data_IF_800114842509
#
_entry.id   IF_800114842509
#
_cell.length_a   1.000
_cell.length_b   1.000
_cell.length_c   1.000
_cell.angle_alpha   90.00
_cell.angle_beta   90.00
_cell.angle_gamma   90.00
#
_symmetry.space_group_name_H-M   'P 1'
#
loop_
_entity.id
_entity.type
_entity.pdbx_description
1 polymer ?
#
# COMPACT_ATOMS: atom_id res chain seq x y z
N UNK A 1 -2.98 11.19 -4.74
CA UNK A 1 -1.83 12.76 -4.40
C UNK A 1 -0.85 11.68 -3.66
N UNK A 2 0.41 11.66 -4.04
CA UNK A 2 0.90 11.10 -3.63
C UNK A 2 1.99 11.87 -2.29
N UNK A 3 1.75 11.70 -1.11
CA UNK A 3 2.09 12.73 -0.12
C UNK A 3 3.65 12.11 0.47
N UNK A 4 3.76 10.75 0.12
CA UNK A 4 5.18 10.42 0.62
C UNK A 4 6.71 10.22 -0.38
N UNK A 5 7.70 10.20 0.30
CA UNK A 5 9.15 10.32 -0.47
C UNK A 5 9.89 9.61 0.08
N UNK A 6 10.44 8.13 -0.66
CA UNK A 6 11.42 7.34 -0.35
C UNK A 6 12.79 8.49 -0.55
N UNK A 7 13.77 8.64 0.10
CA UNK A 7 15.11 9.29 -0.51
C UNK A 7 16.21 8.19 -0.09
N UNK A 8 16.82 7.81 -1.11
CA UNK A 8 18.31 7.61 -1.07
C UNK A 8 19.47 8.54 -0.34
N UNK A 9 19.89 8.18 0.96
CA UNK A 9 20.73 9.08 1.68
C UNK A 9 21.96 8.13 1.68
N UNK A 10 23.27 8.80 1.29
CA UNK A 10 24.44 8.26 1.99
C UNK A 10 24.71 8.40 3.20
N UNK A 11 25.42 7.19 3.37
CA UNK A 11 25.75 6.85 4.72
C UNK A 11 27.05 8.03 5.40
N UNK A 12 26.57 8.61 6.28
CA UNK A 12 27.66 9.78 6.59
C UNK A 12 28.70 9.27 6.87
N UNK A 13 29.97 9.84 6.37
CA UNK A 13 31.22 9.40 6.67
C UNK A 13 31.91 9.08 7.81
N UNK A 14 31.49 8.82 8.45
CA UNK A 14 31.83 7.73 10.23
C UNK A 14 31.13 6.88 10.78
N UNK A 15 30.07 6.48 9.84
CA UNK A 15 29.30 5.24 9.97
C UNK A 15 29.05 4.21 9.63
N UNK A 16 29.75 2.89 10.05
CA UNK A 16 29.62 1.70 9.54
C UNK A 16 28.01 1.41 8.87
N UNK A 17 27.41 2.13 8.57
CA UNK A 17 25.77 2.46 8.03
C UNK A 17 26.32 2.49 6.52
N UNK A 18 26.04 1.68 5.59
CA UNK A 18 25.96 2.38 3.78
C UNK A 18 24.61 3.04 3.72
N UNK A 19 24.26 3.11 2.40
CA UNK A 19 23.24 3.54 2.05
C UNK A 19 21.65 3.42 2.31
N UNK A 20 21.25 4.12 2.96
CA UNK A 20 19.29 4.24 3.61
C UNK A 20 18.44 4.73 2.98
N UNK A 21 17.34 3.94 2.68
CA UNK A 21 16.49 4.82 2.18
C UNK A 21 15.60 5.69 3.49
N UNK A 22 15.58 6.91 3.67
CA UNK A 22 14.99 7.45 4.21
C UNK A 22 13.53 8.05 3.78
N UNK A 23 12.18 8.27 4.72
CA UNK A 23 11.08 8.46 4.52
C UNK A 23 10.85 9.67 4.73
N UNK A 24 10.03 10.36 3.98
CA UNK A 24 9.83 12.21 3.96
C UNK A 24 8.71 12.36 3.46
N UNK A 25 7.34 13.37 4.66
CA UNK A 25 6.55 13.78 4.03
C UNK A 25 6.63 14.52 2.65
N UNK A 26 6.13 14.70 1.49
CA UNK A 26 5.90 15.94 0.73
C UNK A 26 4.86 16.83 1.39
N UNK A 27 4.91 17.98 1.23
CA UNK A 27 4.18 19.43 2.08
C UNK A 27 3.65 19.77 0.51
N UNK A 28 4.54 20.26 -0.72
CA UNK A 28 4.41 20.42 -2.20
C UNK A 28 4.85 19.91 -3.24
N UNK A 29 4.50 20.45 -4.27
CA UNK A 29 4.78 20.07 -5.54
C UNK A 29 4.38 20.49 -6.25
N UNK A 30 5.89 21.40 -6.95
CA UNK A 30 5.78 22.14 -8.23
C UNK A 30 6.05 21.80 -9.41
N UNK A 31 5.22 21.07 -10.26
CA UNK A 31 5.73 20.89 -11.86
C UNK A 31 6.46 22.33 -12.47
N UNK A 32 6.89 21.56 -13.41
CA UNK A 32 7.46 22.88 -14.45
C UNK A 32 9.07 23.56 -13.61
N UNK A 33 9.58 23.00 -12.18
CA UNK A 33 10.33 24.01 -12.24
C UNK A 33 11.51 23.81 -12.80
N UNK A 34 12.51 24.37 -12.73
CA UNK A 34 14.28 24.17 -13.66
C UNK A 34 14.81 23.64 -12.44
N UNK A 35 15.70 22.57 -13.08
CA UNK A 35 16.94 22.36 -11.80
C UNK A 35 18.14 23.36 -12.28
N UNK A 36 19.38 23.47 -11.50
CA UNK A 36 20.00 24.10 -11.55
C UNK A 36 21.18 24.54 -12.80
N UNK A 37 21.13 23.45 -13.53
CA UNK A 37 21.44 22.98 -15.14
C UNK A 37 20.67 23.43 -16.39
N UNK A 38 19.25 23.93 -15.94
CA UNK A 38 18.15 24.59 -16.50
C UNK A 38 17.41 23.24 -16.93
N UNK A 39 17.52 22.06 -16.80
CA UNK A 39 16.68 20.97 -16.97
C UNK A 39 15.42 21.55 -16.55
N UNK A 40 14.08 20.67 -17.68
CA UNK A 40 12.85 20.77 -16.53
C UNK A 40 12.63 19.28 -16.00
N UNK A 41 12.21 20.10 -14.52
CA UNK A 41 11.75 19.47 -13.23
C UNK A 41 10.70 19.59 -12.53
N UNK A 42 10.48 18.94 -11.25
CA UNK A 42 9.35 18.61 -10.52
C UNK A 42 10.02 18.82 -8.91
N UNK A 43 9.64 20.09 -8.48
CA UNK A 43 10.15 20.41 -6.86
C UNK A 43 9.47 19.40 -6.05
N UNK A 44 9.92 18.80 -5.19
CA UNK A 44 8.89 18.08 -4.50
C UNK A 44 9.66 18.95 -2.32
N UNK A 45 8.64 19.90 -2.12
CA UNK A 45 9.03 20.39 -1.08
C UNK A 45 8.67 19.06 0.33
N UNK A 46 10.18 18.39 0.78
CA UNK A 46 10.22 17.70 1.72
C UNK A 46 9.93 18.15 2.87
N UNK A 47 9.07 17.85 4.22
CA UNK A 47 8.92 17.44 5.46
C UNK A 47 10.39 16.76 5.82
N UNK A 48 10.89 17.42 6.96
CA UNK A 48 12.23 16.69 7.71
C UNK A 48 11.46 15.34 8.40
N UNK A 49 11.73 14.05 7.93
CA UNK A 49 11.68 12.80 8.63
C UNK A 49 12.82 12.48 9.81
N UNK A 50 12.66 11.88 10.43
CA UNK A 50 13.53 11.70 11.26
C UNK A 50 15.47 10.76 10.75
N UNK A 51 15.94 12.25 10.15
CA UNK A 51 17.15 11.89 9.76
C UNK A 51 17.71 13.28 9.14
N UNK A 52 19.26 13.59 9.16
CA UNK A 52 19.41 15.17 8.55
C UNK A 52 19.03 14.93 7.29
N UNK A 53 18.60 16.43 7.08
CA UNK A 53 18.52 16.14 5.76
C UNK A 53 19.90 16.67 4.58
N UNK A 54 21.00 17.09 5.72
CA UNK A 54 22.39 16.84 4.70
C UNK A 54 22.93 15.84 4.38
N UNK A 55 22.13 14.75 4.31
CA UNK A 55 22.54 13.46 3.60
C UNK A 55 21.62 12.92 2.09
N UNK A 56 20.85 13.84 2.32
CA UNK A 56 20.76 14.12 0.19
C UNK A 56 21.82 15.05 -0.78
N UNK A 57 22.10 14.20 -1.51
CA UNK A 57 22.86 14.70 -1.73
C UNK A 57 22.53 14.95 -3.30
N UNK A 58 22.99 15.52 -4.21
CA UNK A 58 22.47 15.50 -5.63
C UNK A 58 22.53 13.70 -6.64
N UNK A 59 21.80 14.05 -6.93
CA UNK A 59 21.67 12.50 -7.78
C UNK A 59 21.13 11.25 -7.38
N UNK A 60 20.94 11.95 -5.69
CA UNK A 60 20.10 10.93 -4.81
C UNK A 60 18.85 10.28 -4.97
N UNK A 61 18.58 8.80 -5.76
CA UNK A 61 17.48 8.60 -5.98
C UNK A 61 16.38 8.55 -4.98
N UNK A 62 14.89 9.12 -5.66
CA UNK A 62 13.85 9.67 -4.94
C UNK A 62 13.09 8.61 -5.57
N UNK A 63 12.01 8.31 -4.64
CA UNK A 63 10.71 7.22 -5.24
C UNK A 63 9.47 7.90 -4.23
N UNK A 64 8.67 8.33 -5.05
CA UNK A 64 7.13 8.63 -4.47
C UNK A 64 6.64 7.46 -4.09
N UNK A 65 5.20 7.48 -2.68
CA UNK A 65 4.16 6.45 -3.06
C UNK A 65 3.18 7.10 -2.49
N UNK A 66 2.13 6.51 -2.32
CA UNK A 66 1.42 6.71 -1.57
C UNK A 66 0.66 5.63 -0.62
N UNK A 67 -0.07 6.30 0.72
CA UNK A 67 -0.21 5.20 1.40
C UNK A 67 -1.98 4.94 1.63
N UNK A 68 -2.12 3.59 0.80
CA UNK A 68 -4.00 3.06 0.92
C UNK A 68 -4.06 1.95 1.68
N UNK A 69 -5.24 2.03 2.25
CA UNK A 69 -5.55 0.73 3.14
C UNK A 69 -6.88 0.50 2.44
N UNK A 70 -7.26 -0.97 2.06
CA UNK A 70 -8.27 -1.82 1.85
C UNK A 70 -8.83 -2.41 3.30
N UNK A 71 -10.00 -2.16 2.95
CA UNK A 71 -10.67 -2.89 4.68
C UNK A 71 -12.55 -3.27 4.20
N UNK A 72 -13.48 -3.60 4.92
CA UNK A 72 -14.54 -3.98 4.72
C UNK A 72 -15.06 -3.04 5.55
N UNK A 73 -15.90 -2.16 4.54
CA UNK A 73 -17.21 -1.64 5.49
C UNK A 73 -18.39 -1.59 5.38
N UNK A 74 -19.33 -1.45 5.61
CA UNK A 74 -20.28 -1.55 5.18
C UNK A 74 -21.19 -0.16 5.57
N UNK A 75 -21.69 -0.33 4.15
CA UNK A 75 -22.77 0.87 3.95
C UNK A 75 -24.22 0.84 4.96
N UNK A 76 -25.26 1.70 4.35
CA UNK A 76 -26.12 2.21 5.58
C UNK A 76 -27.72 1.10 5.16
N UNK A 77 -27.83 0.65 4.45
CA UNK A 77 -28.04 -0.76 4.63
C UNK A 77 -27.96 -1.95 5.19
N UNK A 78 -26.74 -1.88 6.00
CA UNK A 78 -25.70 -3.07 5.93
C UNK A 78 -25.07 -3.97 5.14
N UNK A 79 -25.10 -3.93 3.63
CA UNK A 79 -24.33 -4.10 3.01
C UNK A 79 -22.82 -4.40 3.28
N UNK A 80 -21.95 -4.97 2.72
CA UNK A 80 -20.73 -4.93 3.21
C UNK A 80 -20.16 -5.03 1.69
N UNK A 81 -19.03 -3.91 1.82
CA UNK A 81 -17.94 -3.86 0.86
C UNK A 81 -16.49 -4.15 0.53
N UNK A 82 -15.21 -4.46 0.20
CA UNK A 82 -14.49 -3.79 0.03
C UNK A 82 -14.29 -2.54 -0.77
N UNK A 83 -13.87 -1.93 0.17
CA UNK A 83 -13.48 -0.32 0.21
C UNK A 83 -11.86 0.11 0.27
N UNK A 84 -11.44 1.27 -0.49
CA UNK A 84 -10.10 1.42 -0.47
C UNK A 84 -10.35 3.42 -0.09
N UNK A 85 -9.10 3.71 0.66
CA UNK A 85 -9.14 5.11 1.19
C UNK A 85 -7.42 5.13 0.63
N UNK A 86 -6.92 6.51 0.22
CA UNK A 86 -5.72 7.15 0.16
C UNK A 86 -5.43 8.04 1.27
N UNK A 87 -4.11 8.06 1.53
CA UNK A 87 -3.58 8.91 2.20
C UNK A 87 -3.03 10.63 1.56
N UNK A 88 -3.87 11.73 1.89
CA UNK A 88 -3.46 12.99 1.25
C UNK A 88 -2.94 13.76 2.17
N UNK A 89 -1.51 14.28 2.58
CA UNK A 89 -1.31 15.44 3.41
C UNK A 89 -1.48 15.19 4.99
N UNK A 90 -1.04 13.57 5.30
CA UNK A 90 -1.57 13.12 6.57
C UNK A 90 -2.82 12.79 7.07
N UNK A 91 -3.88 13.64 6.23
CA UNK A 91 -5.57 12.84 6.46
C UNK A 91 -5.91 11.94 5.48
N UNK A 92 -6.71 10.67 5.73
CA UNK A 92 -7.42 9.85 5.01
C UNK A 92 -8.66 10.39 4.36
N UNK A 93 -8.26 10.12 2.80
CA UNK A 93 -9.77 10.39 2.22
C UNK A 93 -10.69 9.47 2.41
N UNK A 94 -11.98 10.04 2.25
CA UNK A 94 -13.41 9.34 2.36
C UNK A 94 -13.02 7.55 1.53
N UNK A 95 -13.74 6.94 2.19
CA UNK A 95 -13.99 5.53 2.00
C UNK A 95 -14.35 5.45 0.50
N UNK A 96 -13.83 4.81 -0.47
CA UNK A 96 -14.68 4.42 -2.14
C UNK A 96 -14.50 3.13 -2.04
N UNK A 97 -15.91 2.70 -2.43
CA UNK A 97 -16.50 1.38 -2.62
C UNK A 97 -15.42 0.37 -3.95
N UNK A 98 -14.93 -0.47 -3.55
CA UNK A 98 -13.89 -1.31 -5.26
C UNK A 98 -14.96 -2.71 -5.39
N UNK A 99 -15.18 -3.40 -4.72
CA UNK A 99 -15.99 -4.58 -4.65
C UNK A 99 -17.03 -5.12 -3.92
N UNK A 100 -17.99 -5.48 -4.01
CA UNK A 100 -18.30 -6.11 -3.19
C UNK A 100 -20.46 -6.53 -4.35
N UNK A 101 -21.37 -7.15 -3.53
CA UNK A 101 -21.29 -7.49 -2.17
C UNK A 101 -20.93 -8.46 -1.49
N UNK A 102 -20.08 -8.32 -0.48
CA UNK A 102 -18.78 -9.44 0.47
C UNK A 102 -19.90 -10.37 1.46
N UNK A 103 -19.55 -10.83 1.91
CA UNK A 103 -19.81 -11.37 3.55
C UNK A 103 -19.45 -11.10 4.58
N UNK A 104 -20.30 -10.67 5.00
CA UNK A 104 -19.96 -9.87 6.50
C UNK A 104 -19.41 -10.18 7.19
N UNK A 105 -18.22 -9.41 7.75
CA UNK A 105 -17.07 -9.93 8.49
C UNK A 105 -15.75 -11.14 8.54
N UNK A 106 -16.59 -11.98 7.38
CA UNK A 106 -15.77 -13.11 6.62
C UNK A 106 -15.52 -12.75 5.11
N UNK A 107 -15.67 -11.73 4.54
CA UNK A 107 -15.58 -11.31 2.98
C UNK A 107 -13.91 -10.79 2.65
N UNK A 108 -13.56 -10.82 3.52
CA UNK A 108 -11.84 -10.32 3.30
C UNK A 108 -11.32 -11.09 4.47
N UNK A 109 -9.84 -11.67 3.99
CA UNK A 109 -9.07 -12.41 4.85
C UNK A 109 -8.10 -12.06 4.10
N UNK A 110 -7.01 -11.83 5.09
CA UNK A 110 -5.77 -11.21 4.59
C UNK A 110 -4.46 -12.52 5.13
N UNK A 111 -2.99 -13.01 4.87
CA UNK A 111 -2.10 -13.54 5.33
C UNK A 111 -1.15 -13.06 4.79
N UNK A 112 -0.07 -12.91 5.58
CA UNK A 112 1.54 -12.34 5.46
C UNK A 112 2.20 -13.94 5.20
N UNK A 113 2.75 -14.42 4.38
CA UNK A 113 4.16 -15.27 4.53
C UNK A 113 5.39 -14.72 4.50
N UNK A 114 6.78 -15.45 4.64
CA UNK A 114 8.12 -15.17 4.64
C UNK A 114 8.41 -15.57 3.60
N UNK A 115 9.89 -15.34 3.09
CA UNK A 115 10.50 -16.26 1.88
C UNK A 115 10.46 -17.30 1.65
N UNK A 116 10.46 -18.51 3.21
CA UNK A 116 9.86 -19.72 2.82
C UNK A 116 8.58 -19.93 2.41
N UNK A 117 7.64 -19.33 2.80
CA UNK A 117 5.92 -19.34 2.55
C UNK A 117 5.22 -19.66 3.65
N UNK A 118 6.35 -19.50 4.67
CA UNK A 118 4.90 -19.56 6.43
C UNK A 118 5.13 -18.38 6.39
N UNK A 119 3.41 -18.67 7.26
CA UNK A 119 3.02 -17.64 8.09
C UNK A 119 3.42 -16.70 9.07
N UNK A 120 3.81 -15.43 8.69
CA UNK A 120 4.70 -14.28 9.44
C UNK A 120 3.78 -13.51 10.04
N UNK A 121 3.78 -12.71 11.10
CA UNK A 121 3.52 -11.42 11.18
C UNK A 121 4.11 -10.59 11.26
N UNK A 122 5.72 -10.75 11.61
CA UNK A 122 6.92 -10.21 11.34
C UNK A 122 6.83 -9.11 10.07
N UNK A 123 6.65 -7.49 9.89
CA UNK A 123 6.05 -6.89 8.48
C UNK A 123 7.61 -7.00 7.98
N UNK A 124 8.55 -6.85 8.51
CA UNK A 124 10.09 -6.87 8.05
C UNK A 124 10.20 -8.20 7.38
N UNK A 125 9.45 -9.36 7.21
CA UNK A 125 9.75 -10.95 6.91
C UNK A 125 8.68 -11.01 5.66
N UNK A 126 7.67 -10.35 5.76
CA UNK A 126 6.55 -10.31 4.69
C UNK A 126 7.08 -10.56 3.21
N UNK A 127 7.09 -11.49 2.91
CA UNK A 127 7.41 -11.74 1.19
C UNK A 127 6.27 -11.95 0.01
N UNK A 128 4.87 -12.52 1.12
CA UNK A 128 4.29 -12.22 0.09
C UNK A 128 2.79 -11.92 1.12
N UNK A 129 1.73 -11.70 0.27
CA UNK A 129 0.79 -11.61 0.65
C UNK A 129 -1.03 -12.09 -0.26
N UNK A 130 -0.76 -13.23 0.81
CA UNK A 130 -2.37 -14.26 0.33
C UNK A 130 -3.46 -13.45 0.53
N UNK A 131 -4.56 -13.34 -0.31
CA UNK A 131 -6.15 -12.88 -0.32
C UNK A 131 -6.63 -13.42 -0.39
N UNK A 132 -7.71 -13.63 0.40
CA UNK A 132 -9.23 -13.99 0.18
C UNK A 132 -10.35 -12.94 -0.08
N UNK A 133 -11.08 -13.14 -1.33
CA UNK A 133 -12.75 -12.43 -1.46
C UNK A 133 -13.38 -12.77 -1.20
N UNK A 134 -14.80 -13.27 -0.12
CA UNK A 134 -16.10 -13.82 -0.76
C UNK A 134 -17.10 -13.01 -0.97
N UNK A 135 -17.17 -13.06 -2.32
CA UNK A 135 -18.70 -12.27 -2.28
C UNK A 135 -20.62 -13.61 -2.10
N UNK A 136 -21.21 -12.01 -2.00
CA UNK A 136 -22.47 -13.05 -1.93
C UNK A 136 -23.32 -12.54 -2.91
N UNK A 137 -24.41 -13.15 -3.30
CA UNK A 137 -25.64 -12.32 -4.23
C UNK A 137 -26.64 -11.55 -3.62
N UNK A 138 -26.99 -10.43 -3.63
CA UNK A 138 -28.09 -9.39 -3.07
C UNK A 138 -29.19 -10.11 -2.63
N UNK A 139 -29.86 -10.69 -4.13
CA UNK A 139 -30.97 -11.24 -3.58
C UNK A 139 -30.83 -12.56 -3.06
N UNK A 140 -31.87 -13.49 -2.98
CA UNK A 140 -32.14 -14.93 -2.59
C UNK A 140 -32.44 -15.66 -3.96
N UNK A 141 -31.45 -16.93 -4.62
CA UNK A 141 -31.87 -17.41 -5.52
C UNK A 141 -32.20 -18.55 -5.51
N UNK A 142 -33.25 -19.18 -6.60
CA UNK A 142 -33.48 -20.58 -6.53
C UNK A 142 -32.40 -21.29 -6.59
N UNK A 143 -32.20 -22.74 -5.82
CA UNK A 143 -31.16 -23.91 -5.92
C UNK A 143 -31.71 -24.91 -6.32
N UNK A 144 -30.76 -25.29 -7.59
CA UNK A 144 -30.65 -26.44 -8.50
C UNK A 144 -31.27 -27.55 -8.18
N UNK A 145 -31.65 -27.48 -6.64
CA UNK A 145 -31.24 -28.87 -5.42
C UNK A 145 -32.88 -28.82 -4.69
N UNK A 146 -33.93 -27.50 -5.18
CA UNK A 146 -34.71 -27.15 -4.33
C UNK A 146 -34.21 -25.84 -3.42
N UNK A 147 -35.18 -25.70 -2.63
CA UNK A 147 -35.24 -24.06 -1.72
C UNK A 147 -34.91 -23.23 -2.57
N UNK A 148 -34.08 -22.20 -2.06
CA UNK A 148 -33.82 -20.93 -1.97
C UNK A 148 -32.43 -20.53 -1.35
N UNK A 149 -31.71 -19.46 -1.22
CA UNK A 149 -30.48 -18.76 -0.68
C UNK A 149 -29.78 -17.70 -1.50
N UNK A 150 -29.14 -17.00 -0.71
CA UNK A 150 -27.54 -16.34 -1.60
C UNK A 150 -27.05 -17.39 -1.75
N UNK A 151 -26.28 -16.51 -3.41
CA UNK A 151 -25.64 -17.54 -4.14
C UNK A 151 -23.88 -16.77 -3.47
N UNK A 152 -22.84 -17.64 -3.19
CA UNK A 152 -21.29 -17.51 -2.61
C UNK A 152 -20.15 -17.94 -3.49
N UNK A 153 -19.51 -16.71 -3.93
CA UNK A 153 -18.45 -17.12 -4.55
C UNK A 153 -17.01 -16.61 -3.81
N UNK A 154 -15.84 -17.10 -4.30
CA UNK A 154 -14.38 -16.93 -3.56
C UNK A 154 -13.62 -16.54 -4.51
N UNK A 155 -12.38 -15.59 -4.91
CA UNK A 155 -11.42 -15.13 -4.97
C UNK A 155 -10.73 -15.01 -4.22
N UNK A 156 -9.21 -16.03 -4.42
CA UNK A 156 -8.15 -15.93 -4.09
C UNK A 156 -6.90 -15.80 -4.46
N UNK A 157 -5.90 -15.14 -4.27
CA UNK A 157 -4.90 -14.48 -4.96
C UNK A 157 -3.76 -14.52 -3.81
N UNK A 158 -2.19 -14.77 -3.92
CA UNK A 158 -1.03 -14.44 -3.44
C UNK A 158 -0.25 -13.61 -4.57
N UNK A 159 -0.06 -12.31 -3.62
CA UNK A 159 1.06 -10.99 -4.28
C UNK A 159 2.16 -11.47 -4.20
N UNK A 160 3.40 -11.20 -4.18
CA UNK A 160 4.22 -10.70 -3.92
C UNK A 160 4.66 -9.24 -4.16
N UNK A 161 5.23 -8.59 -3.09
CA UNK A 161 5.78 -7.04 -3.32
C UNK A 161 6.62 -7.15 -4.17
N UNK A 162 6.66 -6.35 -5.09
CA UNK A 162 7.83 -5.48 -5.98
C UNK A 162 9.46 -5.40 -5.14
N UNK A 163 9.30 -4.96 -4.20
CA UNK A 163 10.09 -3.79 -3.73
C UNK A 163 10.48 -4.61 -1.85
N UNK A 164 9.63 -5.84 -1.63
CA UNK A 164 9.84 -6.33 -0.81
C UNK A 164 11.90 -6.63 -0.95
N UNK A 165 12.20 -6.09 0.81
CA UNK A 165 14.10 -6.06 0.80
C UNK A 165 14.29 -7.75 -0.22
N UNK A 166 14.84 -7.47 -0.84
CA UNK A 166 15.26 -8.90 -1.71
C UNK A 166 16.28 -9.54 -0.22
N UNK A 167 15.71 -10.44 0.18
CA UNK A 167 16.53 -11.56 1.04
C UNK A 167 17.54 -11.79 0.16
N UNK A 168 19.05 -12.01 0.32
CA UNK A 168 20.10 -12.49 -0.62
C UNK A 168 19.84 -13.18 -1.30
N UNK A 169 19.68 -13.03 -2.51
CA UNK A 169 19.32 -14.53 -3.28
C UNK A 169 20.92 -15.33 -2.70
N UNK A 170 21.38 -16.30 -2.58
CA UNK A 170 22.13 -17.01 -2.59
C UNK A 170 23.36 -17.46 -3.85
#
# INVERSE_FOLDING_TARGET
ERDRALVLTAGGSGSAGGDAWQDFGISSVSPGARCDDGAAGTRLALVAGVGPADAIAAGSPVRTYERVVYRLYADESGTSWLGIRGMTRGSWAAISPVTGPLERGAGLALSYRDSSGAPTTDPGRVAAVAFSLRAVSSAILPRARGGSGRYADSLRAVVTPRNGRGGDAP
#
